data_IF_351874204080
#
_entry.id   IF_351874204080
#
_cell.length_a   1.000
_cell.length_b   1.000
_cell.length_c   1.000
_cell.angle_alpha   90.00
_cell.angle_beta   90.00
_cell.angle_gamma   90.00
#
_symmetry.space_group_name_H-M   'P 1'
#
loop_
_entity.id
_entity.type
_entity.pdbx_description
1 polymer ?
#
# COMPACT_ATOMS: atom_id res chain seq x y z
N UNK A 1 -18.99 17.31 -23.23
CA UNK A 1 -18.53 16.54 -24.56
C UNK A 1 -18.28 15.32 -23.84
N UNK A 2 -19.12 14.36 -24.78
CA UNK A 2 -18.70 13.00 -24.56
C UNK A 2 -17.41 12.28 -24.59
N UNK A 3 -17.02 11.90 -23.35
CA UNK A 3 -15.42 11.23 -22.97
C UNK A 3 -14.71 11.69 -22.59
N UNK A 4 -15.10 12.68 -21.99
CA UNK A 4 -13.58 13.26 -20.97
C UNK A 4 -14.24 13.14 -19.60
N UNK A 5 -13.14 13.56 -18.26
CA UNK A 5 -14.12 13.71 -16.95
C UNK A 5 -13.09 14.58 -16.37
N UNK A 6 -13.75 15.86 -15.75
CA UNK A 6 -12.57 16.85 -15.02
C UNK A 6 -12.19 15.94 -14.04
N UNK A 7 -11.11 15.67 -13.57
CA UNK A 7 -10.22 15.27 -12.21
C UNK A 7 -9.61 16.52 -11.06
N UNK A 8 -9.69 15.94 -10.41
CA UNK A 8 -8.84 17.12 -8.88
C UNK A 8 -7.49 16.00 -8.53
N UNK A 9 -6.52 15.78 -9.15
CA UNK A 9 -5.84 14.73 -8.28
C UNK A 9 -5.10 15.08 -6.98
N UNK A 10 -5.27 13.95 -6.02
CA UNK A 10 -4.63 14.50 -4.42
C UNK A 10 -2.96 15.21 -4.96
N UNK A 11 -2.45 14.27 -5.49
CA UNK A 11 -0.74 14.01 -5.91
C UNK A 11 -0.80 15.66 -6.37
N UNK A 12 -1.00 16.03 -7.53
CA UNK A 12 -0.63 17.36 -7.87
C UNK A 12 -1.84 18.49 -7.92
N UNK A 13 -1.71 19.79 -7.63
CA UNK A 13 -2.70 20.23 -7.78
C UNK A 13 -3.92 20.89 -9.38
N UNK A 14 -4.36 21.29 -9.59
CA UNK A 14 -5.50 21.64 -10.52
C UNK A 14 -6.18 20.58 -10.84
N UNK A 15 -7.02 21.25 -11.90
CA UNK A 15 -8.12 20.41 -12.53
C UNK A 15 -7.72 20.18 -14.23
N UNK A 16 -8.32 18.99 -14.56
CA UNK A 16 -7.25 17.97 -15.42
C UNK A 16 -8.37 17.17 -16.51
N UNK A 17 -8.72 17.73 -17.37
CA UNK A 17 -9.56 17.00 -18.18
C UNK A 17 -8.81 15.61 -19.03
N UNK A 18 -9.42 14.31 -17.87
CA UNK A 18 -8.78 13.33 -18.36
C UNK A 18 -10.13 12.05 -19.25
N UNK A 19 -9.39 11.98 -20.58
CA UNK A 19 -10.60 10.55 -21.57
C UNK A 19 -11.15 10.05 -20.42
N UNK A 20 -12.69 9.62 -20.71
CA UNK A 20 -13.35 8.52 -19.83
C UNK A 20 -12.50 7.60 -19.26
N UNK A 21 -12.38 6.88 -20.46
CA UNK A 21 -11.82 5.64 -21.10
C UNK A 21 -10.77 5.24 -20.40
N UNK A 22 -10.06 6.00 -19.64
CA UNK A 22 -8.76 5.76 -18.81
C UNK A 22 -9.03 6.01 -17.21
N UNK A 23 -10.71 6.47 -17.23
CA UNK A 23 -10.81 6.19 -15.47
C UNK A 23 -11.66 5.35 -15.08
N UNK A 24 -11.02 4.59 -14.09
CA UNK A 24 -11.91 3.75 -13.37
C UNK A 24 -13.05 4.45 -12.43
N UNK A 25 -13.93 4.08 -13.01
CA UNK A 25 -15.10 4.42 -12.02
C UNK A 25 -15.14 3.66 -11.12
N UNK A 26 -14.95 3.71 -9.52
CA UNK A 26 -15.30 2.98 -8.15
C UNK A 26 -16.47 3.34 -8.50
N UNK A 27 -17.38 3.92 -8.77
CA UNK A 27 -18.59 4.45 -8.71
C UNK A 27 -19.95 3.26 -8.37
N UNK A 28 -20.47 3.13 -7.25
CA UNK A 28 -21.39 1.91 -6.77
C UNK A 28 -20.31 1.01 -5.64
N UNK A 29 -19.14 0.85 -5.53
CA UNK A 29 -18.95 0.54 -4.68
C UNK A 29 -18.80 1.29 -3.42
N UNK A 30 -19.70 0.78 -2.64
CA UNK A 30 -19.61 1.70 -1.13
C UNK A 30 -18.35 1.18 -0.76
N UNK A 31 -17.44 1.50 -0.51
CA UNK A 31 -15.87 1.15 0.53
C UNK A 31 -15.96 1.95 1.87
N UNK A 32 -15.90 0.85 2.72
CA UNK A 32 -16.40 1.04 3.64
C UNK A 32 -14.97 1.62 5.00
N UNK A 33 -13.38 0.83 4.00
CA UNK A 33 -12.41 0.46 4.42
C UNK A 33 -11.73 1.34 3.75
N UNK A 34 -10.95 2.37 4.29
CA UNK A 34 -9.76 3.10 3.27
C UNK A 34 -8.78 3.18 3.71
N UNK A 35 -7.67 2.87 3.27
CA UNK A 35 -6.07 2.52 4.05
C UNK A 35 -5.33 4.01 2.99
N UNK A 36 -4.99 4.85 3.99
CA UNK A 36 -4.24 6.12 3.20
C UNK A 36 -2.63 5.80 3.36
N UNK A 37 -2.05 5.95 2.61
CA UNK A 37 -0.34 5.37 2.34
C UNK A 37 0.17 6.98 1.89
N UNK A 38 0.86 7.57 3.00
CA UNK A 38 1.16 9.01 2.28
C UNK A 38 2.98 8.74 2.19
N UNK A 39 3.27 8.73 1.54
CA UNK A 39 4.83 8.38 0.61
C UNK A 39 5.95 9.55 1.40
N UNK A 40 5.80 11.07 1.58
CA UNK A 40 5.77 11.87 2.24
C UNK A 40 6.33 11.69 3.21
N UNK A 41 5.68 11.49 4.31
CA UNK A 41 5.94 11.86 5.69
C UNK A 41 5.81 9.97 6.35
N UNK A 42 5.79 8.88 5.52
CA UNK A 42 6.41 7.76 5.84
C UNK A 42 5.41 7.02 6.64
N UNK A 43 3.50 7.51 6.85
CA UNK A 43 2.78 6.95 7.46
C UNK A 43 1.73 6.83 6.72
N UNK A 44 0.80 5.59 7.60
CA UNK A 44 -0.45 4.92 6.82
C UNK A 44 -1.88 5.40 8.13
N UNK A 45 -2.60 5.52 7.46
CA UNK A 45 -4.11 5.59 8.48
C UNK A 45 -4.59 4.67 7.99
N UNK A 46 -5.75 4.09 8.58
CA UNK A 46 -6.88 3.31 8.12
C UNK A 46 -8.13 3.77 8.50
N UNK A 47 -9.17 4.05 7.77
CA UNK A 47 -10.35 4.32 8.18
C UNK A 47 -11.77 3.62 7.88
N UNK A 48 -12.43 3.77 8.62
CA UNK A 48 -13.91 2.85 8.85
C UNK A 48 -14.91 4.00 8.93
N UNK A 49 -15.92 3.45 7.68
CA UNK A 49 -16.91 4.04 7.98
C UNK A 49 -17.76 3.69 9.16
N UNK A 50 -18.06 4.64 9.91
CA UNK A 50 -19.27 4.28 11.15
C UNK A 50 -20.55 5.24 10.72
N UNK A 51 -21.81 5.13 11.27
CA UNK A 51 -23.09 5.85 10.96
C UNK A 51 -22.94 7.08 10.10
N UNK A 52 -22.70 8.14 11.07
CA UNK A 52 -22.25 9.16 10.36
C UNK A 52 -21.09 10.05 9.84
N UNK A 53 -19.92 9.53 10.30
CA UNK A 53 -18.51 10.04 10.08
C UNK A 53 -17.88 8.41 10.49
N UNK A 54 -16.09 8.93 9.35
CA UNK A 54 -15.07 8.50 9.61
C UNK A 54 -14.55 8.43 10.66
N UNK A 55 -14.26 6.83 10.87
CA UNK A 55 -13.36 6.57 12.32
C UNK A 55 -11.87 6.47 12.17
N UNK A 56 -11.03 6.78 12.86
CA UNK A 56 -8.99 6.21 12.27
C UNK A 56 -9.42 5.23 13.59
N UNK A 57 -8.95 4.34 12.51
CA UNK A 57 -8.49 2.58 13.23
C UNK A 57 -7.37 2.20 13.57
N UNK A 58 -6.59 2.99 12.50
CA UNK A 58 -4.69 2.93 13.13
C UNK A 58 -4.23 4.21 12.25
N UNK A 59 -3.50 4.22 12.93
CA UNK A 59 -2.08 5.54 12.28
C UNK A 59 -0.98 4.67 13.00
N UNK A 60 0.12 4.51 12.09
CA UNK A 60 1.36 4.14 12.32
C UNK A 60 2.20 4.33 11.29
N UNK A 61 3.56 4.48 11.04
CA UNK A 61 4.93 4.41 10.95
C UNK A 61 4.93 3.05 9.90
N UNK A 62 5.55 3.58 8.15
CA UNK A 62 5.88 2.59 7.31
C UNK A 62 7.22 2.91 6.82
N UNK A 63 7.71 1.98 6.22
CA UNK A 63 7.97 2.59 4.74
C UNK A 63 8.43 1.69 3.54
N UNK A 64 8.00 3.29 2.47
CA UNK A 64 7.64 2.49 1.50
C UNK A 64 8.62 2.41 0.21
N UNK A 65 8.46 2.54 -0.93
CA UNK A 65 9.49 2.33 -1.89
C UNK A 65 10.43 3.34 -2.63
N UNK A 66 11.52 2.83 -2.65
CA UNK A 66 12.69 3.96 -3.02
C UNK A 66 12.30 4.11 -4.73
N UNK A 67 12.49 5.74 -4.50
CA UNK A 67 12.87 6.00 -6.13
C UNK A 67 14.49 5.84 -6.70
N UNK A 68 14.98 4.94 -7.16
CA UNK A 68 16.01 4.29 -7.55
C UNK A 68 16.19 3.80 -9.07
N UNK A 69 16.31 5.01 -9.78
CA UNK A 69 16.56 5.34 -11.74
C UNK A 69 17.84 3.75 -11.64
N UNK A 70 17.48 3.65 -12.72
CA UNK A 70 16.59 3.18 -13.82
C UNK A 70 15.08 2.15 -13.58
N UNK A 71 15.44 1.79 -12.30
CA UNK A 71 14.37 0.52 -12.15
C UNK A 71 13.43 1.76 -11.12
N UNK A 72 11.90 1.54 -11.53
CA UNK A 72 11.05 2.12 -10.89
C UNK A 72 10.66 1.08 -9.50
N UNK A 73 11.37 1.86 -8.63
CA UNK A 73 10.66 0.99 -7.15
C UNK A 73 10.02 1.43 -6.05
N UNK A 74 9.51 2.68 -6.54
CA UNK A 74 8.31 3.71 -6.35
C UNK A 74 7.40 2.68 -5.64
N UNK A 75 6.62 3.07 -4.20
CA UNK A 75 5.42 2.80 -4.10
C UNK A 75 4.38 3.89 -5.20
N UNK A 76 3.66 3.01 -6.19
CA UNK A 76 2.84 3.73 -6.90
C UNK A 76 1.76 4.70 -6.52
N UNK A 77 1.63 6.03 -6.46
CA UNK A 77 0.38 6.72 -6.43
C UNK A 77 -0.77 6.51 -6.90
N UNK A 78 -1.94 6.15 -6.46
CA UNK A 78 -3.07 6.50 -7.32
C UNK A 78 -4.10 5.43 -5.87
N UNK A 79 -5.19 5.29 -6.55
CA UNK A 79 -6.36 4.59 -5.80
C UNK A 79 -6.75 2.71 -6.48
N UNK A 80 -6.41 2.04 -5.12
CA UNK A 80 -6.09 0.57 -5.68
C UNK A 80 -7.51 -0.14 -4.38
N UNK A 81 -7.21 -1.23 -4.77
CA UNK A 81 -8.43 -1.93 -3.96
C UNK A 81 -7.53 -3.52 -3.82
N UNK A 82 -7.28 -3.91 -2.34
CA UNK A 82 -6.20 -5.18 -2.01
C UNK A 82 -7.13 -6.73 -3.19
N UNK A 83 -5.92 -6.85 -3.31
CA UNK A 83 -6.82 -8.19 -4.98
C UNK A 83 -5.89 -9.67 -4.15
N UNK A 84 -5.46 -9.36 -3.37
CA UNK A 84 -4.31 -11.10 -2.68
C UNK A 84 -4.36 -10.72 -1.49
N UNK A 85 -3.90 -11.57 -1.14
CA UNK A 85 -3.24 -11.75 0.52
C UNK A 85 -2.67 -12.76 0.36
N UNK A 86 -1.45 -13.27 1.61
CA UNK A 86 -0.38 -14.36 1.63
C UNK A 86 0.02 -14.15 2.88
N UNK A 87 -0.12 -15.02 3.67
CA UNK A 87 -0.08 -15.25 5.56
C UNK A 87 1.75 -14.15 5.28
N UNK A 88 2.50 -15.36 4.28
CA UNK A 88 4.22 -14.88 4.06
C UNK A 88 4.31 -15.08 2.48
N UNK A 89 4.77 -14.06 2.31
CA UNK A 89 4.93 -13.48 0.37
C UNK A 89 6.72 -13.91 0.60
N UNK A 90 6.92 -15.11 -0.35
CA UNK A 90 8.55 -15.13 -0.64
C UNK A 90 8.88 -13.93 -1.47
N UNK A 91 10.22 -13.96 -1.04
CA UNK A 91 11.29 -13.21 -2.01
C UNK A 91 12.23 -13.70 -2.39
N UNK A 92 13.24 -13.37 -3.27
CA UNK A 92 14.13 -13.62 -3.91
C UNK A 92 15.51 -12.63 -3.52
N UNK A 93 16.80 -13.19 -3.14
CA UNK A 93 17.88 -12.52 -2.43
C UNK A 93 18.06 -11.32 -3.67
N UNK A 94 18.46 -10.25 -3.68
CA UNK A 94 18.38 -9.26 -4.57
C UNK A 94 19.85 -10.01 -5.54
N UNK A 95 19.71 -9.80 -6.76
CA UNK A 95 20.29 -10.31 -7.87
C UNK A 95 20.46 -11.87 -8.04
N UNK A 96 19.44 -12.59 -7.17
CA UNK A 96 19.40 -13.92 -7.58
C UNK A 96 18.63 -14.91 -7.35
N UNK A 97 18.29 -15.84 -8.23
CA UNK A 97 17.04 -16.92 -8.12
C UNK A 97 16.63 -17.68 -6.94
N UNK A 98 17.64 -17.52 -5.44
CA UNK A 98 17.71 -18.03 -4.70
C UNK A 98 16.53 -17.59 -3.36
N UNK A 99 15.49 -18.34 -2.70
CA UNK A 99 14.95 -17.59 -2.01
C UNK A 99 15.54 -16.90 -0.66
N UNK A 100 15.19 -15.77 -0.47
CA UNK A 100 15.82 -14.44 0.60
C UNK A 100 15.15 -14.34 2.03
N UNK A 101 13.67 -15.16 1.86
CA UNK A 101 13.20 -15.40 3.22
C UNK A 101 11.60 -14.84 2.28
N UNK A 102 10.44 -14.10 3.51
CA UNK A 102 9.12 -14.18 3.45
C UNK A 102 9.07 -12.78 3.83
N UNK A 103 8.14 -12.10 3.66
CA UNK A 103 7.16 -10.99 4.16
C UNK A 103 5.64 -11.27 4.94
N UNK A 104 5.78 -11.61 6.20
CA UNK A 104 4.57 -11.53 6.59
C UNK A 104 3.43 -10.43 6.62
N UNK A 105 2.21 -11.81 6.59
CA UNK A 105 0.79 -10.57 6.29
C UNK A 105 0.67 -9.69 5.14
N UNK A 106 1.04 -9.99 3.99
CA UNK A 106 1.15 -9.36 2.71
C UNK A 106 0.04 -9.24 2.11
N UNK A 107 -0.50 -8.11 1.95
CA UNK A 107 -1.81 -7.84 1.11
C UNK A 107 -1.69 -7.10 -0.45
N UNK A 108 -1.81 -7.59 -1.28
CA UNK A 108 -1.45 -7.18 -2.57
C UNK A 108 -2.59 -5.58 -3.19
N UNK A 109 -1.60 -4.74 -3.22
CA UNK A 109 -2.91 -3.61 -3.75
C UNK A 109 -2.66 -3.27 -5.45
N UNK A 110 -1.09 -3.27 -5.53
CA UNK A 110 -1.10 -2.83 -7.25
C UNK A 110 0.12 -3.98 -7.28
N UNK A 111 0.39 -3.81 -9.18
CA UNK A 111 1.31 -5.13 -9.55
C UNK A 111 2.35 -5.85 -8.96
N UNK A 112 3.19 -5.47 -7.98
CA UNK A 112 4.26 -6.14 -7.69
C UNK A 112 3.73 -5.13 -6.20
N UNK A 113 2.44 -4.13 -5.65
CA UNK A 113 3.19 -3.81 -4.66
C UNK A 113 2.26 -4.52 -3.35
N UNK A 114 2.66 -4.42 -2.23
CA UNK A 114 1.86 -5.25 -1.23
C UNK A 114 2.12 -3.95 0.23
N UNK A 115 1.25 -4.47 1.03
CA UNK A 115 1.38 -4.08 2.59
C UNK A 115 2.03 -5.18 3.00
N UNK A 116 3.15 -5.35 3.93
CA UNK A 116 3.30 -6.54 5.01
C UNK A 116 4.52 -5.56 5.64
N UNK A 117 4.51 -7.22 6.93
CA UNK A 117 4.67 -7.06 7.86
C UNK A 117 6.71 -6.62 7.46
N UNK A 118 7.37 -6.87 8.47
CA UNK A 118 9.00 -6.33 8.34
C UNK A 118 9.49 -7.90 8.06
N UNK A 119 10.33 -7.63 6.92
CA UNK A 119 10.60 -8.83 5.92
C UNK A 119 11.87 -9.83 7.30
N UNK A 120 11.05 -10.87 6.79
CA UNK A 120 12.17 -12.00 7.81
C UNK A 120 13.22 -12.82 6.80
N UNK A 121 14.25 -12.63 7.17
CA UNK A 121 15.46 -13.28 6.14
C UNK A 121 16.03 -14.63 6.39
N UNK A 122 16.58 -15.58 5.79
CA UNK A 122 17.17 -17.06 5.97
C UNK A 122 18.48 -16.71 5.98
N UNK A 123 19.15 -17.91 6.46
CA UNK A 123 18.16 -18.56 7.71
C UNK A 123 17.56 -18.45 8.63
N UNK A 124 17.83 -17.10 9.50
CA UNK A 124 17.71 -16.94 10.85
C UNK A 124 16.14 -16.67 10.98
N UNK A 125 15.29 -16.58 9.95
CA UNK A 125 14.04 -16.47 9.94
C UNK A 125 12.58 -16.18 11.59
N UNK A 126 13.63 -15.67 11.83
CA UNK A 126 12.75 -14.60 12.75
C UNK A 126 12.18 -13.36 12.84
N UNK A 127 10.81 -13.67 13.55
CA UNK A 127 9.82 -12.72 12.72
C UNK A 127 10.70 -11.41 13.47
N UNK A 128 10.29 -10.21 13.26
CA UNK A 128 10.53 -9.04 13.72
C UNK A 128 9.49 -8.36 13.82
N UNK A 129 9.25 -7.51 14.86
CA UNK A 129 7.62 -6.51 15.15
C UNK A 129 7.89 -5.01 14.25
N UNK A 130 9.10 -4.87 14.67
CA UNK A 130 9.48 -3.25 13.71
C UNK A 130 10.92 -3.26 13.46
N UNK A 131 10.93 -2.30 12.64
CA UNK A 131 12.37 -1.86 12.29
C UNK A 131 12.63 -0.53 11.91
N UNK A 132 13.82 -0.33 12.30
CA UNK A 132 14.05 1.57 12.59
C UNK A 132 13.70 1.83 11.27
N UNK A 133 13.81 1.66 10.28
CA UNK A 133 13.29 2.40 8.69
C UNK A 133 11.94 2.37 9.15
N UNK A 134 10.83 2.60 9.53
CA UNK A 134 9.78 2.84 9.88
C UNK A 134 9.69 3.96 10.06
N UNK A 135 9.07 5.15 9.23
CA UNK A 135 8.01 6.31 9.40
C UNK A 135 9.54 7.23 9.33
N UNK A 136 10.71 6.44 8.70
CA UNK A 136 11.78 7.15 8.09
C UNK A 136 12.10 7.93 6.79
N UNK A 137 12.37 6.86 5.44
CA UNK A 137 12.98 7.22 4.73
C UNK A 137 12.44 5.88 3.00
N UNK A 138 12.35 6.15 2.09
CA UNK A 138 11.67 5.04 1.47
C UNK A 138 13.10 4.07 1.10
N UNK A 139 12.71 3.04 1.44
CA UNK A 139 13.82 1.83 1.42
C UNK A 139 13.33 0.36 0.53
N UNK A 140 12.13 0.41 0.55
CA UNK A 140 11.29 -0.87 -0.38
C UNK A 140 12.06 -0.55 -1.83
N UNK A 141 11.62 -2.02 -2.37
CA UNK A 141 10.91 -2.40 -3.75
C UNK A 141 9.37 -2.48 -4.14
N UNK A 142 8.82 -1.00 -4.34
CA UNK A 142 7.31 -0.88 -4.62
C UNK A 142 6.27 -1.27 -3.18
N UNK A 143 6.94 -1.81 -1.96
CA UNK A 143 5.85 -2.53 -0.91
C UNK A 143 5.81 -1.38 -0.10
N UNK A 144 4.95 -1.79 0.90
CA UNK A 144 4.77 -0.94 2.35
C UNK A 144 5.16 -1.41 3.03
N UNK A 145 6.18 -1.40 3.99
CA UNK A 145 6.57 -1.84 5.19
C UNK A 145 5.79 -1.47 6.15
N UNK A 146 5.21 -2.31 7.21
CA UNK A 146 4.30 -1.78 8.67
C UNK A 146 5.17 -2.69 10.03
N UNK A 147 5.18 -2.36 11.15
CA UNK A 147 5.08 -3.11 11.94
C UNK A 147 4.39 -4.39 11.85
N UNK A 148 4.94 -5.35 12.38
CA UNK A 148 4.53 -6.98 11.68
C UNK A 148 2.53 -7.22 12.05
N UNK A 149 2.52 -6.44 13.41
CA UNK A 149 1.55 -6.34 14.22
C UNK A 149 0.59 -5.79 13.48
N UNK A 150 0.88 -4.60 12.89
CA UNK A 150 -0.28 -3.69 11.97
C UNK A 150 -0.13 -3.82 10.55
N UNK A 151 0.53 -4.41 10.07
CA UNK A 151 0.46 -5.91 8.58
C UNK A 151 -0.52 -6.57 9.02
N UNK A 152 -0.22 -7.59 9.93
CA UNK A 152 -1.76 -8.10 10.26
C UNK A 152 -3.07 -7.55 10.63
N UNK A 153 -2.88 -7.06 11.47
CA UNK A 153 -4.27 -6.13 11.41
C UNK A 153 -4.84 -5.73 10.33
N UNK A 154 -4.24 -4.79 9.50
CA UNK A 154 -4.54 -4.64 7.47
C UNK A 154 -5.01 -6.11 7.42
N UNK A 155 -4.30 -6.97 7.12
CA UNK A 155 -4.77 -8.14 6.50
C UNK A 155 -5.37 -9.08 7.21
N UNK A 156 -6.54 -9.19 8.55
CA UNK A 156 -7.30 -9.33 8.92
C UNK A 156 -8.52 -8.51 8.67
N UNK A 157 -8.64 -7.01 8.79
CA UNK A 157 -9.74 -6.48 8.85
C UNK A 157 -9.97 -5.44 7.08
N UNK A 158 -9.33 -5.83 6.00
CA UNK A 158 -9.28 -5.11 4.88
C UNK A 158 -9.95 -6.26 3.79
N UNK A 159 -10.78 -6.80 3.70
CA UNK A 159 -11.57 -7.81 3.01
C UNK A 159 -10.59 -7.18 1.51
N UNK A 160 -10.67 -8.37 0.98
CA UNK A 160 -9.94 -8.03 -0.72
C UNK A 160 -11.26 -7.70 -1.24
N UNK A 161 -11.28 -6.81 -2.13
CA UNK A 161 -12.17 -5.70 -3.29
C UNK A 161 -12.78 -5.01 -2.18
N UNK A 162 -13.11 -5.23 -0.66
CA UNK A 162 -13.79 -4.13 -0.46
C UNK A 162 -13.35 -3.25 0.64
N UNK A 163 -11.85 -3.11 0.38
CA UNK A 163 -11.37 -2.23 1.11
C UNK A 163 -10.03 -1.55 0.23
N UNK A 164 -10.38 0.19 0.06
CA UNK A 164 -9.45 1.27 -0.81
C UNK A 164 -8.46 1.45 -0.09
N UNK A 165 -7.56 1.91 -0.63
CA UNK A 165 -5.81 1.50 -0.73
C UNK A 165 -5.54 2.66 -1.45
N UNK A 166 -5.71 4.06 -1.20
CA UNK A 166 -5.02 5.58 -1.71
C UNK A 166 -3.38 5.61 -1.12
N UNK A 167 -2.60 6.03 -2.41
CA UNK A 167 -0.90 6.22 -2.20
C UNK A 167 -1.30 7.86 -2.60
N UNK A 168 -0.30 7.91 -1.75
CA UNK A 168 -0.28 9.57 -1.79
C UNK A 168 1.18 10.41 -1.77
N UNK A 169 1.51 11.66 -2.02
CA UNK A 169 2.58 12.37 -1.78
C UNK A 169 1.98 13.74 -0.84
#
# INVERSE_FOLDING_TARGET
SAGFLLVTPSSFGGEWWVPEKYVDRLGGADFRKLIFIDRTNQNLATLEQGDSTWLVRSMNPITTGLHRPPYKRETPPGVYVIRRKLEAMPFLRDGSIEPGGFAPWASRFSGGAYLHGVPVNYPDSVVLEYSGTLGTTPRSHMCVRNATSHAKFIYDWAPISEALVIVFD
#
